data_IF_449818166185
#
_entry.id   IF_449818166185
#
_cell.length_a   1.000
_cell.length_b   1.000
_cell.length_c   1.000
_cell.angle_alpha   90.00
_cell.angle_beta   90.00
_cell.angle_gamma   90.00
#
_symmetry.space_group_name_H-M   'P 1'
#
loop_
_entity.id
_entity.type
_entity.pdbx_description
1 polymer ?
#
# COMPACT_ATOMS: atom_id res chain seq x y z
N UNK A 1 2.01 -19.02 5.19
CA UNK A 1 3.46 -18.90 5.70
C UNK A 1 3.03 -17.91 6.37
N UNK A 2 3.61 -17.97 7.91
CA UNK A 2 3.95 -17.00 9.05
C UNK A 2 5.40 -16.40 8.77
N UNK A 3 5.17 -15.81 7.65
CA UNK A 3 6.98 -15.02 7.65
C UNK A 3 6.53 -13.53 8.49
N UNK A 4 7.42 -13.30 8.79
CA UNK A 4 7.38 -12.08 10.23
C UNK A 4 6.79 -10.90 9.91
N UNK A 5 6.98 -10.46 8.65
CA UNK A 5 6.06 -9.24 7.71
C UNK A 5 4.19 -9.26 7.93
N UNK A 6 4.05 -10.56 7.69
CA UNK A 6 2.90 -10.90 7.91
C UNK A 6 2.24 -11.21 9.49
N UNK A 7 3.22 -11.53 10.24
CA UNK A 7 3.09 -11.64 11.73
C UNK A 7 2.68 -9.92 12.49
N UNK A 8 3.67 -8.88 11.84
CA UNK A 8 3.43 -7.43 12.26
C UNK A 8 2.19 -7.18 11.51
N UNK A 9 1.77 -7.37 10.14
CA UNK A 9 0.29 -6.63 9.93
C UNK A 9 -0.72 -7.12 10.09
N UNK A 10 -0.65 -8.45 10.84
CA UNK A 10 -1.96 -8.96 11.73
C UNK A 10 -2.41 -8.56 13.17
N UNK A 11 -1.04 -8.39 13.68
CA UNK A 11 -1.16 -8.12 15.44
C UNK A 11 -0.83 -6.36 15.95
N UNK A 12 -0.14 -5.49 14.82
CA UNK A 12 0.16 -4.33 14.96
C UNK A 12 -0.57 -3.27 14.87
N UNK A 13 -0.32 -1.81 15.13
CA UNK A 13 -1.35 -0.73 15.02
C UNK A 13 0.14 -0.57 13.67
N UNK A 14 -0.32 1.01 13.26
CA UNK A 14 0.53 1.48 11.99
C UNK A 14 1.30 1.91 12.33
N UNK A 15 1.31 3.09 13.63
CA UNK A 15 2.91 3.70 14.56
C UNK A 15 3.69 2.69 14.59
N UNK A 16 3.29 1.59 15.33
CA UNK A 16 4.32 0.33 15.62
C UNK A 16 4.88 -0.26 14.53
N UNK A 17 4.22 -1.08 13.32
CA UNK A 17 4.35 -1.46 12.06
C UNK A 17 5.61 -0.33 11.54
N UNK A 18 5.73 0.93 11.58
CA UNK A 18 6.31 2.16 11.24
C UNK A 18 7.32 2.32 11.88
N UNK A 19 7.09 2.19 13.49
CA UNK A 19 8.66 2.19 14.22
C UNK A 19 9.57 1.06 14.08
N UNK A 20 8.70 -0.19 13.51
CA UNK A 20 9.69 -1.85 13.42
C UNK A 20 10.22 -0.99 11.81
N UNK A 21 9.71 -0.73 10.93
CA UNK A 21 10.26 -0.36 9.73
C UNK A 21 11.63 0.60 9.51
N UNK A 22 11.33 1.90 10.56
CA UNK A 22 12.11 2.78 10.95
C UNK A 22 13.12 2.09 11.38
N UNK A 23 12.99 1.08 12.82
CA UNK A 23 14.29 0.96 13.58
C UNK A 23 14.95 -0.60 12.67
N UNK A 24 14.52 -0.66 11.60
CA UNK A 24 14.74 -1.74 10.81
C UNK A 24 15.94 -1.26 9.72
N UNK A 25 15.10 -0.35 9.33
CA UNK A 25 16.25 0.69 8.18
C UNK A 25 17.22 1.07 9.06
N UNK A 26 17.03 1.68 10.40
CA UNK A 26 18.29 2.62 10.83
C UNK A 26 19.54 1.33 11.53
N UNK A 27 19.00 0.08 11.57
CA UNK A 27 19.85 -0.92 11.82
C UNK A 27 20.83 -1.90 10.37
N UNK A 28 20.12 -1.54 9.62
CA UNK A 28 20.60 -2.04 8.65
C UNK A 28 21.64 -0.86 7.89
N UNK A 29 22.84 -1.59 7.14
CA UNK A 29 24.24 -0.65 6.69
C UNK A 29 23.36 0.03 4.81
N UNK A 30 22.15 -0.08 5.03
CA UNK A 30 21.53 0.93 3.82
C UNK A 30 21.54 2.43 3.86
N UNK A 31 21.36 3.30 3.19
CA UNK A 31 21.75 4.28 2.67
C UNK A 31 20.72 5.28 3.24
N UNK A 32 20.92 6.53 4.29
CA UNK A 32 20.08 7.03 4.86
C UNK A 32 18.49 7.27 3.88
N UNK A 33 19.13 7.53 2.35
CA UNK A 33 17.86 8.15 1.36
C UNK A 33 17.12 7.18 1.21
N UNK A 34 17.02 5.86 1.73
CA UNK A 34 16.15 4.72 1.32
C UNK A 34 15.44 4.37 2.63
N UNK A 35 15.96 4.90 3.67
CA UNK A 35 14.90 5.28 4.89
C UNK A 35 13.74 6.39 4.94
N UNK A 36 14.60 7.67 4.26
CA UNK A 36 13.63 8.93 3.85
C UNK A 36 12.56 8.14 2.54
N UNK A 37 12.59 7.07 2.08
CA UNK A 37 12.00 6.75 1.07
C UNK A 37 10.57 6.09 1.26
N UNK A 38 11.16 4.70 1.87
CA UNK A 38 10.52 3.71 2.66
C UNK A 38 9.67 3.93 3.62
N UNK A 39 9.82 4.69 4.44
CA UNK A 39 8.95 5.26 5.51
C UNK A 39 7.62 5.54 4.75
N UNK A 40 7.55 6.51 4.28
CA UNK A 40 6.76 7.46 3.37
C UNK A 40 5.88 6.18 2.56
N UNK A 41 6.65 5.63 2.06
CA UNK A 41 5.66 4.29 1.14
C UNK A 41 4.77 3.02 2.10
N UNK A 42 5.76 2.99 2.99
CA UNK A 42 4.59 1.62 3.64
C UNK A 42 4.06 2.32 4.61
N UNK A 43 4.19 3.76 4.83
CA UNK A 43 2.82 4.62 5.53
C UNK A 43 1.51 4.74 4.42
N UNK A 44 1.69 5.15 3.00
CA UNK A 44 1.20 5.19 1.86
C UNK A 44 0.25 3.59 2.26
N UNK A 45 0.85 2.89 1.94
CA UNK A 45 0.05 1.87 1.70
C UNK A 45 -0.48 1.37 3.03
N UNK A 46 -0.31 1.19 4.39
CA UNK A 46 -0.85 0.59 5.34
C UNK A 46 -1.97 1.46 5.70
N UNK A 47 -1.62 3.07 5.56
CA UNK A 47 -3.08 4.01 5.57
C UNK A 47 -4.59 3.19 5.04
N UNK A 48 -4.38 2.83 3.74
CA UNK A 48 -5.32 2.16 3.23
C UNK A 48 -5.71 0.52 4.00
N UNK A 49 -5.13 -0.21 3.57
CA UNK A 49 -4.62 -1.79 3.87
C UNK A 49 -4.95 -1.92 5.36
N UNK A 50 -5.10 -0.69 6.50
CA UNK A 50 -5.32 -1.61 7.64
C UNK A 50 -7.19 -0.53 7.75
N UNK A 51 -7.25 0.14 6.89
CA UNK A 51 -8.39 0.42 6.75
C UNK A 51 -9.40 -0.15 6.15
N UNK A 52 -9.41 -0.85 5.15
CA UNK A 52 -9.74 -2.11 4.57
C UNK A 52 -9.69 -3.54 5.00
N UNK A 53 -8.79 -3.71 6.46
CA UNK A 53 -8.69 -4.80 6.76
C UNK A 53 -9.46 -4.14 7.79
N UNK A 54 -9.75 -3.57 8.75
CA UNK A 54 -11.14 -2.89 9.81
C UNK A 54 -12.11 -3.36 9.44
N UNK A 55 -12.44 -2.95 8.14
CA UNK A 55 -14.18 -3.38 7.32
C UNK A 55 -14.22 -4.86 6.75
N UNK A 56 -12.58 -5.74 6.72
CA UNK A 56 -13.20 -7.45 6.42
C UNK A 56 -13.31 -7.07 4.98
N UNK A 57 -12.69 -5.88 4.01
CA UNK A 57 -12.81 -6.08 2.85
C UNK A 57 -11.67 -6.35 1.55
N UNK A 58 -10.97 -6.95 2.42
CA UNK A 58 -9.82 -7.16 1.98
C UNK A 58 -9.66 -7.35 0.58
N UNK A 59 -8.44 -7.10 -0.31
CA UNK A 59 -8.49 -7.69 -1.83
C UNK A 59 -7.47 -7.33 -2.35
N UNK A 60 -6.68 -8.12 -3.74
CA UNK A 60 -5.38 -8.52 -4.78
C UNK A 60 -5.87 -7.48 -5.64
N UNK A 61 -4.83 -6.34 -6.62
CA UNK A 61 -5.15 -5.74 -7.57
C UNK A 61 -6.12 -6.25 -8.79
N UNK A 62 -6.04 -7.52 -8.65
CA UNK A 62 -7.24 -7.92 -9.43
C UNK A 62 -8.20 -8.07 -9.24
N UNK A 63 -8.50 -7.73 -7.92
CA UNK A 63 -10.05 -7.87 -7.44
C UNK A 63 -10.52 -9.04 -6.18
N UNK A 64 -9.47 -9.82 -6.21
CA UNK A 64 -10.07 -11.21 -5.87
C UNK A 64 -9.81 -10.75 -3.85
N UNK A 65 -10.77 -11.61 -3.63
CA UNK A 65 -11.28 -11.50 -2.20
C UNK A 65 -10.27 -12.01 -1.11
N UNK A 66 -9.81 -11.09 -0.12
CA UNK A 66 -9.11 -11.89 0.72
C UNK A 66 -9.19 -11.23 2.20
N UNK A 67 -9.00 -13.06 2.72
CA UNK A 67 -9.40 -12.80 4.38
C UNK A 67 -8.60 -11.73 5.25
N UNK A 68 -7.32 -12.01 5.20
CA UNK A 68 -6.41 -11.55 5.72
C UNK A 68 -5.37 -10.53 5.29
N UNK A 69 -4.85 -9.83 6.22
CA UNK A 69 -3.54 -9.15 5.30
C UNK A 69 -2.27 -9.64 5.87
N UNK A 70 -1.84 -10.02 5.02
CA UNK A 70 -0.27 -11.22 4.77
C UNK A 70 0.89 -9.93 4.37
N UNK A 71 1.98 -10.81 3.90
CA UNK A 71 3.28 -9.89 3.47
C UNK A 71 3.22 -10.45 1.82
N UNK A 72 2.00 -11.74 1.79
CA UNK A 72 1.87 -11.27 -0.16
C UNK A 72 0.94 -10.50 -0.21
N UNK A 73 -0.03 -10.40 0.09
CA UNK A 73 -1.04 -9.13 -0.04
C UNK A 73 -0.34 -7.84 0.20
N UNK A 74 0.42 -7.24 1.24
CA UNK A 74 1.01 -6.17 1.16
C UNK A 74 2.22 -6.18 -0.10
N UNK A 75 2.92 -6.84 -0.62
CA UNK A 75 3.63 -7.07 -1.92
C UNK A 75 3.01 -6.76 -3.14
N UNK A 76 1.79 -7.18 -3.33
CA UNK A 76 1.04 -7.24 -4.04
C UNK A 76 0.78 -5.45 -4.72
N UNK A 77 0.83 -4.56 -3.67
CA UNK A 77 0.26 -3.22 -3.19
C UNK A 77 1.19 -2.50 -3.82
N UNK A 78 2.49 -3.29 -3.23
CA UNK A 78 4.10 -2.52 -3.24
C UNK A 78 4.52 -1.50 -5.18
N UNK A 79 3.79 -2.30 -6.12
CA UNK A 79 3.91 -1.63 -7.35
C UNK A 79 3.20 -0.34 -7.68
N UNK A 80 4.09 0.50 -8.00
CA UNK A 80 3.62 1.70 -8.53
C UNK A 80 1.48 1.54 -9.09
N UNK A 81 1.68 1.08 -10.37
CA UNK A 81 0.71 1.07 -11.09
C UNK A 81 -0.67 0.29 -10.25
N UNK A 82 -0.03 -1.30 -9.13
CA UNK A 82 -0.58 -1.24 -8.56
C UNK A 82 -1.44 -0.43 -7.43
N UNK A 83 -0.39 0.35 -6.74
CA UNK A 83 -1.14 1.65 -5.92
C UNK A 83 -1.70 3.05 -6.62
N UNK A 84 -1.56 3.36 -7.58
CA UNK A 84 -2.30 4.28 -8.24
C UNK A 84 -3.88 3.40 -9.00
N UNK A 85 -4.16 2.44 -8.76
CA UNK A 85 -5.36 1.11 -9.57
C UNK A 85 -5.96 1.36 -8.13
N UNK A 86 -5.20 1.12 -6.97
CA UNK A 86 -5.56 1.29 -5.36
C UNK A 86 -6.48 2.68 -5.43
N UNK A 87 -5.83 3.46 -5.20
CA UNK A 87 -6.28 5.11 -5.30
C UNK A 87 -7.39 5.04 -5.86
N UNK A 88 -7.49 4.73 -7.31
CA UNK A 88 -8.74 5.04 -8.11
C UNK A 88 -9.65 4.41 -7.52
N UNK A 89 -9.50 2.92 -7.58
CA UNK A 89 -10.74 2.42 -6.98
C UNK A 89 -11.58 2.86 -5.75
N UNK A 90 -10.43 3.39 -4.60
CA UNK A 90 -11.15 3.45 -3.55
C UNK A 90 -11.75 5.08 -3.70
N UNK A 91 -11.32 5.92 -4.71
CA UNK A 91 -11.95 6.94 -4.74
C UNK A 91 -13.31 7.25 -5.49
N UNK A 92 -13.31 6.08 -6.23
CA UNK A 92 -14.67 6.27 -6.75
C UNK A 92 -16.02 5.42 -6.14
N UNK A 93 -15.30 4.29 -5.02
CA UNK A 93 -15.92 3.50 -4.18
C UNK A 93 -16.25 4.39 -3.08
N UNK A 94 -15.30 5.78 -2.74
CA UNK A 94 -15.84 6.78 -1.57
C UNK A 94 -16.61 7.44 -2.13
N UNK A 95 -17.00 7.40 -3.72
CA UNK A 95 -17.91 8.44 -4.43
C UNK A 95 -19.37 8.18 -4.46
N UNK A 96 -19.34 6.47 -4.30
CA UNK A 96 -20.56 5.74 -4.50
C UNK A 96 -21.42 5.14 -3.34
N UNK A 97 -20.19 5.24 -2.00
CA UNK A 97 -20.29 4.64 -0.62
C UNK A 97 -20.35 3.17 -1.18
N UNK A 98 -19.75 2.46 -1.80
CA UNK A 98 -20.04 0.93 -2.28
C UNK A 98 -18.08 0.73 -2.90
N UNK A 99 -17.78 -0.63 -2.51
CA UNK A 99 -16.81 -1.05 -2.88
C UNK A 99 -16.55 -1.54 -4.32
N UNK A 100 -16.15 -0.95 -5.00
CA UNK A 100 -16.15 -1.16 -6.53
C UNK A 100 -15.04 -1.83 -7.04
N UNK A 101 -14.95 -2.85 -8.27
CA UNK A 101 -14.04 -3.65 -8.74
C UNK A 101 -13.28 -4.31 -8.16
N UNK A 102 -13.87 -5.01 -7.30
CA UNK A 102 -13.66 -6.26 -6.44
C UNK A 102 -14.85 -7.10 -6.73
N UNK A 103 -14.42 -8.19 -6.35
CA UNK A 103 -15.26 -9.52 -6.23
C UNK A 103 -16.54 -9.43 -5.22
N UNK A 104 -16.56 -8.64 -4.28
CA UNK A 104 -17.49 -8.13 -3.47
C UNK A 104 -18.95 -7.99 -4.17
N UNK A 105 -19.74 -8.48 -3.64
CA UNK A 105 -21.21 -8.22 -4.07
C UNK A 105 -21.96 -7.21 -2.98
N UNK A 106 -21.58 -7.31 -1.65
CA UNK A 106 -22.75 -7.01 -1.17
C UNK A 106 -22.78 -6.49 -0.07
N UNK A 107 -21.19 -5.86 0.12
CA UNK A 107 -20.51 -5.70 1.65
C UNK A 107 -20.68 -4.37 2.45
N UNK A 108 -20.81 -4.18 3.47
CA UNK A 108 -20.66 -3.01 3.80
C UNK A 108 -19.42 -2.20 3.61
N UNK A 109 -19.40 -0.87 2.81
CA UNK A 109 -18.01 -0.24 3.10
C UNK A 109 -18.76 1.05 3.48
N UNK A 110 -17.56 1.52 4.32
CA UNK A 110 -16.86 2.57 4.63
C UNK A 110 -16.05 3.30 4.46
N UNK A 111 -16.18 5.05 3.71
CA UNK A 111 -15.19 5.62 3.32
C UNK A 111 -13.63 5.47 3.66
N UNK A 112 -12.73 5.18 2.73
CA UNK A 112 -11.56 5.10 3.07
C UNK A 112 -10.31 6.82 3.07
N UNK A 113 -10.09 6.71 4.37
CA UNK A 113 -8.95 8.04 3.92
C UNK A 113 -7.96 8.00 2.80
N UNK A 114 -8.26 8.61 2.10
CA UNK A 114 -6.94 8.42 0.80
C UNK A 114 -5.52 9.62 1.16
N UNK A 115 -5.42 10.76 1.84
CA UNK A 115 -4.72 11.83 2.02
C UNK A 115 -3.57 11.28 2.29
N UNK A 116 -2.92 10.51 2.70
CA UNK A 116 -1.85 9.75 2.97
C UNK A 116 -1.16 9.12 1.22
N UNK A 117 -2.03 8.46 1.04
CA UNK A 117 -2.02 7.74 -0.40
C UNK A 117 -1.74 8.53 -1.41
N UNK A 118 -2.61 9.70 -1.46
CA UNK A 118 -2.58 10.55 -2.45
C UNK A 118 -1.63 11.72 -2.76
N UNK A 119 -1.04 12.44 -1.02
CA UNK A 119 -0.10 12.72 -1.13
C UNK A 119 1.40 12.01 -1.48
N UNK A 120 1.45 11.24 -1.03
CA UNK A 120 2.56 9.68 -1.72
C UNK A 120 2.71 9.57 -3.28
N UNK A 121 1.34 9.39 -3.81
CA UNK A 121 1.31 9.22 -5.51
C UNK A 121 1.88 10.55 -6.34
N UNK A 122 1.16 11.65 -5.40
CA UNK A 122 1.44 12.74 -6.33
C UNK A 122 2.64 13.35 -5.80
N UNK A 123 3.57 13.30 -5.32
CA UNK A 123 4.50 13.03 -4.49
C UNK A 123 5.81 12.61 -6.11
N UNK A 124 5.24 11.40 -6.78
CA UNK A 124 6.35 10.93 -7.66
C UNK A 124 5.48 11.13 -9.03
N UNK A 125 4.72 12.38 -9.03
CA UNK A 125 4.03 12.55 -9.98
C UNK A 125 3.13 11.64 -11.00
N UNK A 126 2.70 10.85 -10.56
CA UNK A 126 1.42 10.25 -10.74
C UNK A 126 0.33 10.82 -10.95
N UNK A 127 -0.18 10.92 -12.12
CA UNK A 127 -1.23 11.27 -12.53
C UNK A 127 -2.65 10.64 -12.33
N UNK A 128 -3.21 11.46 -11.29
CA UNK A 128 -4.62 11.02 -10.40
C UNK A 128 -5.77 11.34 -11.09
N UNK A 129 -5.70 12.02 -12.63
CA UNK A 129 -6.97 12.28 -12.72
C UNK A 129 -7.04 11.90 -14.13
N UNK A 130 -6.42 11.05 -15.09
CA UNK A 130 -6.46 9.82 -16.17
C UNK A 130 -6.17 8.86 -16.19
N UNK A 131 -7.52 7.85 -15.54
CA UNK A 131 -6.75 6.56 -15.45
C UNK A 131 -5.98 5.66 -16.41
N UNK A 132 -6.54 6.18 -17.51
CA UNK A 132 -5.92 5.14 -19.10
C UNK A 132 -4.65 5.88 -19.27
N UNK A 133 -4.18 7.22 -18.94
CA UNK A 133 -3.14 7.31 -19.11
C UNK A 133 -1.87 7.09 -18.29
N UNK A 134 -1.35 5.80 -18.44
CA UNK A 134 0.16 5.19 -17.68
C UNK A 134 1.12 6.40 -17.93
N UNK A 135 1.64 7.08 -17.49
CA UNK A 135 2.69 7.93 -18.20
C UNK A 135 3.62 8.15 -17.02
N UNK A 136 4.38 6.83 -15.84
CA UNK A 136 5.19 6.64 -14.99
C UNK A 136 6.42 7.07 -15.73
N UNK A 137 7.67 8.18 -15.10
CA UNK A 137 8.75 8.33 -14.74
C UNK A 137 9.61 7.05 -14.91
N UNK A 138 10.28 6.48 -15.55
CA UNK A 138 10.78 4.68 -15.43
C UNK A 138 12.15 4.95 -14.41
N UNK A 139 12.51 6.09 -13.76
CA UNK A 139 13.23 5.90 -12.45
C UNK A 139 12.27 6.30 -11.10
N UNK A 140 11.01 6.57 -11.12
CA UNK A 140 10.24 6.33 -10.54
C UNK A 140 9.81 4.93 -9.98
N UNK A 141 9.39 3.95 -11.19
CA UNK A 141 9.39 2.59 -10.94
C UNK A 141 10.56 2.10 -10.78
N UNK A 142 11.77 2.05 -10.78
CA UNK A 142 13.12 1.66 -10.50
C UNK A 142 13.11 1.49 -9.03
N UNK A 143 12.62 3.21 -8.63
CA UNK A 143 13.48 3.50 -7.06
C UNK A 143 12.24 2.51 -6.23
N UNK A 144 10.95 2.78 -6.86
CA UNK A 144 10.20 1.54 -5.84
C UNK A 144 10.85 0.16 -6.28
N UNK A 145 10.86 -0.82 -6.78
CA UNK A 145 11.47 -2.10 -7.16
C UNK A 145 12.79 -2.09 -5.85
N UNK A 146 13.31 -0.77 -6.51
CA UNK A 146 14.86 -0.68 -5.00
C UNK A 146 14.28 -0.84 -3.36
N UNK A 147 13.13 0.19 -3.43
CA UNK A 147 12.64 0.04 -2.18
C UNK A 147 11.97 -1.27 -1.43
N UNK A 148 11.11 -1.86 -2.29
CA UNK A 148 10.59 -3.17 -2.40
C UNK A 148 11.81 -4.34 -2.00
N UNK A 149 12.91 -4.29 -3.02
CA UNK A 149 14.21 -4.93 -2.29
C UNK A 149 14.79 -4.83 -0.82
N UNK A 150 14.93 -3.66 -0.73
CA UNK A 150 15.26 -3.71 0.83
C UNK A 150 14.05 -3.63 1.68
N UNK A 151 13.03 -3.45 1.57
CA UNK A 151 12.04 -3.91 2.56
C UNK A 151 11.63 -5.46 2.31
N UNK A 152 11.77 -6.51 1.41
CA UNK A 152 12.14 -7.90 1.78
C UNK A 152 13.31 -8.10 2.53
N UNK A 153 14.44 -7.66 2.29
CA UNK A 153 15.87 -8.01 3.23
C UNK A 153 15.59 -7.46 4.49
N UNK A 154 14.59 -6.91 5.01
CA UNK A 154 14.12 -6.41 6.75
C UNK A 154 14.21 -7.44 7.58
N UNK A 155 13.22 -8.27 6.59
CA UNK A 155 12.70 -9.84 7.08
C UNK A 155 13.10 -10.83 7.21
#
# INVERSE_FOLDING_TARGET
>A
MNDKLSELLQNNTKEEILDYFTSALEKSDEAPFWKEKIVPFVDAILSVLLALKKQNILFTPEGEIKEALDSELFYKWTDLISLRTLAFTLELSNAQNKLLRTSYKDVAYEKVDLEVLGKYLSSYKVDLTEEDHLDFPVGNYNLHIGMVTIIKSLF
#
